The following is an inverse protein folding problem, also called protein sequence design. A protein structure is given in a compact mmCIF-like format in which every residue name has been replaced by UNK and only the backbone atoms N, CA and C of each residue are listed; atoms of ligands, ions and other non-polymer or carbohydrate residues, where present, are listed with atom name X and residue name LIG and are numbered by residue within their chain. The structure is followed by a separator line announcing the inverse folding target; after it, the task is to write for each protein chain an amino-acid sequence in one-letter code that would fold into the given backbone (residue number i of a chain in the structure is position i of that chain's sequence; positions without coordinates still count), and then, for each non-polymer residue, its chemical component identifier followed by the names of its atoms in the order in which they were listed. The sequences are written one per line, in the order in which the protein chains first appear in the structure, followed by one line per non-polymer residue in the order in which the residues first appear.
data_IF_881717709113
#
_entry.id   IF_881717709113
#
_cell.length_a   1.000
_cell.length_b   1.000
_cell.length_c   1.000
_cell.angle_alpha   90.00
_cell.angle_beta   90.00
_cell.angle_gamma   90.00
#
_symmetry.space_group_name_H-M   'P 1'
#
loop_
_entity.id
_entity.type
_entity.pdbx_description
1 polymer ?
#
# COMPACT_ATOMS: atom_id res chain seq x y z
N UNK A 1 19.96 18.19 -20.50
CA UNK A 1 20.53 17.80 -18.85
C UNK A 1 19.90 18.81 -17.97
N UNK A 2 19.98 18.54 -16.83
CA UNK A 2 19.36 19.83 -15.82
C UNK A 2 20.54 19.61 -14.64
N UNK A 3 20.87 20.97 -13.93
CA UNK A 3 22.11 20.95 -12.89
C UNK A 3 21.54 20.51 -11.55
N UNK A 4 20.40 20.73 -11.26
CA UNK A 4 19.37 20.05 -9.87
C UNK A 4 18.22 19.36 -10.26
N UNK A 5 17.85 18.88 -8.82
CA UNK A 5 16.22 18.07 -8.71
C UNK A 5 15.89 19.06 -7.94
N UNK A 6 14.42 19.23 -8.12
CA UNK A 6 13.58 20.05 -6.66
C UNK A 6 13.42 19.06 -5.77
N UNK A 7 12.82 17.87 -6.26
CA UNK A 7 12.84 16.56 -5.26
C UNK A 7 13.39 15.52 -5.95
N UNK A 8 14.27 14.56 -5.17
CA UNK A 8 15.38 13.92 -4.85
C UNK A 8 14.54 12.34 -3.74
N UNK A 9 14.38 11.23 -4.46
CA UNK A 9 14.15 10.18 -3.08
C UNK A 9 14.71 8.68 -3.46
N UNK A 10 15.31 8.56 -2.80
CA UNK A 10 15.33 6.93 -1.96
C UNK A 10 14.45 5.86 -2.76
N UNK A 11 14.79 5.26 -3.49
CA UNK A 11 13.36 4.25 -4.29
C UNK A 11 13.39 3.04 -3.68
N UNK A 12 11.77 2.67 -2.95
CA UNK A 12 11.65 1.20 -2.60
C UNK A 12 12.57 0.91 -1.06
N UNK A 13 12.07 1.50 -0.11
CA UNK A 13 12.41 2.04 0.95
C UNK A 13 11.44 0.00 0.94
N UNK A 14 11.63 -0.64 1.86
CA UNK A 14 11.26 -2.25 1.98
C UNK A 14 12.26 -3.01 3.01
N UNK A 15 11.71 -4.09 3.91
CA UNK A 15 12.58 -4.71 4.68
C UNK A 15 14.07 -5.08 3.81
N UNK A 16 13.52 -5.48 2.91
CA UNK A 16 14.91 -6.03 1.72
C UNK A 16 16.21 -5.22 1.56
N UNK A 17 15.33 -3.61 1.48
CA UNK A 17 16.30 -2.29 0.93
C UNK A 17 17.13 -1.43 2.06
N UNK A 18 16.29 -2.20 3.34
CA UNK A 18 16.41 -1.16 4.54
C UNK A 18 17.86 -0.90 5.08
N UNK A 19 18.92 -2.26 4.88
CA UNK A 19 20.05 -2.76 5.74
C UNK A 19 20.99 -1.54 4.80
N UNK A 20 20.46 -1.79 3.37
CA UNK A 20 21.31 -1.09 2.07
C UNK A 20 21.22 0.40 2.17
N UNK A 21 19.85 0.82 2.51
CA UNK A 21 19.99 2.34 3.14
C UNK A 21 20.35 2.72 3.84
N UNK A 22 20.67 2.12 4.96
CA UNK A 22 21.34 2.33 6.35
C UNK A 22 22.47 1.90 6.39
N UNK A 23 23.47 1.17 5.77
CA UNK A 23 25.05 0.92 5.63
C UNK A 23 25.40 2.39 5.33
N UNK A 24 26.51 2.33 6.66
CA UNK A 24 27.63 3.70 6.81
C UNK A 24 28.46 3.73 5.82
N UNK A 25 29.28 2.42 5.84
CA UNK A 25 30.22 1.87 5.20
C UNK A 25 30.26 2.53 3.23
N UNK A 26 28.67 1.94 2.65
CA UNK A 26 28.37 2.46 1.12
C UNK A 26 28.01 4.00 1.59
N UNK A 27 27.44 4.53 2.80
CA UNK A 27 27.42 5.89 2.81
C UNK A 27 26.43 6.49 1.94
N UNK A 28 25.27 5.94 1.27
CA UNK A 28 24.12 6.49 0.11
C UNK A 28 23.32 7.13 0.67
N UNK A 29 23.24 7.48 1.79
CA UNK A 29 22.27 8.60 2.47
C UNK A 29 23.31 10.08 2.34
N UNK A 30 24.89 9.65 2.80
CA UNK A 30 25.36 10.86 2.96
C UNK A 30 25.84 11.57 1.50
N UNK A 31 26.05 10.38 1.00
CA UNK A 31 26.09 11.41 -0.43
C UNK A 31 25.57 12.17 -0.78
N UNK A 32 23.74 11.48 -0.84
CA UNK A 32 22.75 12.59 -1.68
C UNK A 32 22.88 13.62 -0.25
N UNK A 33 22.99 13.29 0.83
CA UNK A 33 23.32 14.96 1.49
C UNK A 33 24.24 15.77 1.03
N UNK A 34 25.44 15.53 1.41
CA UNK A 34 26.31 16.00 0.34
C UNK A 34 25.98 16.37 -1.19
N UNK A 35 25.26 16.28 -1.62
CA UNK A 35 24.46 16.31 -2.96
C UNK A 35 23.35 17.74 -2.98
N UNK A 36 22.84 17.34 -2.03
CA UNK A 36 21.54 18.69 -1.15
C UNK A 36 22.45 19.57 -0.66
N UNK A 37 23.59 19.93 -0.08
CA UNK A 37 24.80 20.81 0.43
C UNK A 37 25.10 21.55 -0.79
N UNK A 38 25.21 20.78 -2.02
CA UNK A 38 26.14 20.96 -3.11
C UNK A 38 24.98 21.85 -4.08
N UNK A 39 23.87 22.23 -3.57
CA UNK A 39 22.66 22.52 -4.30
C UNK A 39 22.15 21.50 -5.49
N UNK A 40 22.72 20.34 -5.74
CA UNK A 40 21.95 19.66 -6.76
C UNK A 40 20.65 18.72 -6.70
N UNK A 41 20.00 18.86 -5.42
CA UNK A 41 19.21 18.59 -4.34
C UNK A 41 18.32 19.37 -3.63
N UNK A 42 17.12 19.48 -3.63
CA UNK A 42 16.43 20.79 -2.95
C UNK A 42 16.06 19.64 -1.86
N UNK A 43 15.06 19.03 -1.82
CA UNK A 43 14.20 18.27 -1.25
C UNK A 43 14.64 16.83 -1.55
N UNK A 44 15.40 16.15 -0.44
CA UNK A 44 15.72 14.43 -0.15
C UNK A 44 14.88 13.97 0.30
N UNK A 45 13.92 12.91 -0.22
CA UNK A 45 12.56 11.83 0.32
C UNK A 45 13.25 10.59 0.10
N UNK A 46 12.31 9.61 0.27
CA UNK A 46 11.95 7.95 -0.03
C UNK A 46 11.09 7.75 -0.26
N UNK A 47 10.79 6.77 -1.02
CA UNK A 47 9.53 5.89 -1.44
C UNK A 47 9.48 4.58 -0.66
N UNK A 48 8.26 4.28 -0.17
CA UNK A 48 8.36 3.11 0.25
C UNK A 48 7.26 2.17 0.25
N UNK A 49 7.43 0.74 0.24
CA UNK A 49 6.39 -0.38 0.13
C UNK A 49 6.57 -1.05 1.58
N UNK A 50 7.47 -0.75 2.50
CA UNK A 50 8.21 -1.46 3.96
C UNK A 50 6.44 -1.22 4.30
N UNK A 51 6.50 -1.81 5.70
CA UNK A 51 5.68 -2.15 7.18
C UNK A 51 6.24 -0.90 7.40
N UNK A 52 4.99 -0.32 8.41
CA UNK A 52 4.81 0.49 9.49
C UNK A 52 6.21 0.88 10.33
N UNK A 53 6.41 -0.37 10.74
CA UNK A 53 7.59 -0.71 12.04
C UNK A 53 9.21 -0.38 11.09
N UNK A 54 8.95 -1.08 9.82
CA UNK A 54 10.32 -0.75 9.12
C UNK A 54 10.47 1.13 9.16
N UNK A 55 9.17 1.52 8.44
CA UNK A 55 9.45 2.83 8.12
C UNK A 55 9.84 3.69 9.46
N UNK A 56 9.05 3.50 10.76
CA UNK A 56 9.60 4.03 12.23
C UNK A 56 10.79 3.72 12.52
N UNK A 57 11.70 2.72 11.95
CA UNK A 57 13.08 2.44 12.20
C UNK A 57 13.75 3.23 11.25
N UNK A 58 13.52 3.40 9.88
CA UNK A 58 14.10 4.29 9.21
C UNK A 58 14.40 5.87 9.91
N UNK A 59 13.11 6.41 9.70
CA UNK A 59 12.67 7.32 10.35
C UNK A 59 14.02 7.55 11.47
N UNK A 60 13.83 6.73 12.68
CA UNK A 60 14.83 6.97 13.84
C UNK A 60 16.17 6.54 13.58
N UNK A 61 16.68 6.57 12.45
CA UNK A 61 18.00 6.10 12.20
C UNK A 61 18.44 7.17 11.85
N UNK A 62 17.73 7.91 10.92
CA UNK A 62 18.02 9.16 10.57
C UNK A 62 17.42 10.42 9.89
N UNK A 63 16.83 11.68 10.64
CA UNK A 63 16.00 12.67 10.45
C UNK A 63 16.43 13.40 9.62
N UNK A 64 16.29 13.34 8.13
CA UNK A 64 17.15 14.06 6.94
C UNK A 64 16.17 14.78 5.78
N UNK A 65 14.91 13.63 5.68
CA UNK A 65 14.31 13.50 4.75
C UNK A 65 13.28 14.36 4.56
N UNK A 66 12.82 15.03 3.68
CA UNK A 66 11.62 16.25 3.60
C UNK A 66 9.84 15.78 3.14
N UNK A 67 9.95 14.69 2.54
CA UNK A 67 8.78 14.18 2.33
C UNK A 67 8.92 12.17 1.94
N UNK A 68 7.89 11.74 2.05
CA UNK A 68 7.91 10.14 1.88
C UNK A 68 6.59 9.82 0.64
N UNK A 69 6.68 9.17 -0.23
CA UNK A 69 6.49 8.80 -1.26
C UNK A 69 5.59 7.13 -0.72
N UNK A 70 4.04 7.22 -0.66
CA UNK A 70 3.98 5.93 -0.02
C UNK A 70 2.60 5.60 -1.04
N UNK A 71 2.50 4.18 -1.33
CA UNK A 71 1.05 3.48 -1.80
C UNK A 71 -0.43 4.21 -0.85
N UNK A 72 -1.35 4.61 -1.36
CA UNK A 72 -2.53 5.02 -0.56
C UNK A 72 -3.70 5.66 -1.38
N UNK A 73 -5.08 4.81 -0.70
CA UNK A 73 -6.41 5.42 -1.28
C UNK A 73 -6.86 3.96 -0.42
N UNK A 74 -8.45 4.67 -0.37
CA UNK A 74 -9.20 4.17 0.46
C UNK A 74 -9.17 2.98 0.82
N UNK A 75 -8.90 1.82 -0.38
CA UNK A 75 -8.51 0.55 0.06
C UNK A 75 -7.66 -0.03 0.11
N UNK A 76 -6.20 0.38 0.04
CA UNK A 76 -5.00 0.55 0.66
C UNK A 76 -4.80 0.83 2.15
N UNK A 77 -5.90 1.95 2.41
CA UNK A 77 -6.07 2.34 4.00
C UNK A 77 -5.94 1.42 4.80
N UNK A 78 -6.64 0.03 4.82
CA UNK A 78 -6.70 -1.29 5.52
C UNK A 78 -6.06 -2.21 4.99
N UNK A 79 -5.94 -2.77 3.75
CA UNK A 79 -6.04 -3.89 2.80
C UNK A 79 -3.77 -3.72 2.79
N UNK A 80 -3.02 -2.40 2.85
CA UNK A 80 -1.44 -2.50 2.82
C UNK A 80 -1.10 -1.70 3.73
N UNK A 81 -2.02 -1.87 5.00
CA UNK A 81 -1.93 -1.22 6.24
C UNK A 81 -1.07 0.29 6.29
N UNK A 82 -1.82 1.29 5.14
CA UNK A 82 -1.30 2.05 4.31
C UNK A 82 -1.79 3.68 5.64
N UNK A 83 -2.73 3.47 6.32
CA UNK A 83 -3.23 4.09 7.66
C UNK A 83 -2.35 4.37 8.62
N UNK A 84 -1.89 3.40 9.07
CA UNK A 84 -0.96 3.37 9.69
C UNK A 84 0.67 3.66 9.69
N UNK A 85 1.01 3.80 8.15
CA UNK A 85 2.38 4.52 7.21
C UNK A 85 2.06 6.25 7.43
N UNK A 86 0.66 6.45 7.23
CA UNK A 86 0.40 7.75 6.94
C UNK A 86 0.48 8.37 8.63
N UNK A 87 0.00 7.55 9.52
CA UNK A 87 0.27 8.18 10.96
C UNK A 87 1.73 8.28 11.12
N UNK A 88 2.20 7.56 11.12
CA UNK A 88 3.65 7.94 11.38
C UNK A 88 4.28 8.54 10.71
N UNK A 89 4.39 8.66 9.21
CA UNK A 89 4.78 9.84 8.96
C UNK A 89 4.42 11.09 9.48
N UNK A 90 2.63 11.83 9.23
CA UNK A 90 2.06 12.45 10.42
C UNK A 90 2.92 12.82 11.53
N UNK A 91 3.32 11.72 12.45
CA UNK A 91 4.13 12.47 13.55
C UNK A 91 5.49 13.03 13.66
N UNK A 92 6.02 12.38 12.60
CA UNK A 92 7.36 12.85 12.53
C UNK A 92 7.45 14.51 11.97
N UNK A 93 5.85 14.90 11.14
CA UNK A 93 6.18 15.90 10.52
C UNK A 93 6.42 15.61 8.90
N UNK A 94 6.28 14.36 8.35
CA UNK A 94 6.43 14.16 6.94
C UNK A 94 5.17 14.14 5.88
N UNK A 95 5.71 14.84 4.74
CA UNK A 95 4.45 15.34 4.23
C UNK A 95 4.27 14.25 3.14
N UNK A 96 3.08 13.69 3.20
CA UNK A 96 3.03 12.69 2.31
C UNK A 96 2.78 12.66 0.48
N UNK A 97 3.42 12.21 -0.52
CA UNK A 97 3.55 11.92 -1.78
C UNK A 97 2.70 10.75 -1.88
N UNK A 98 1.44 10.95 -2.58
CA UNK A 98 0.96 9.55 -2.98
C UNK A 98 0.91 8.95 -4.14
N UNK A 99 1.57 7.63 -4.24
CA UNK A 99 1.20 6.63 -5.65
C UNK A 99 0.58 5.77 -5.43
N UNK A 100 -0.37 5.45 -6.73
CA UNK A 100 -1.38 4.54 -6.67
C UNK A 100 -3.21 4.98 -6.31
N UNK A 101 -2.83 5.78 -6.25
CA UNK A 101 -4.11 6.49 -5.79
C UNK A 101 -5.35 5.70 -6.66
N UNK A 102 -5.37 5.34 -7.68
CA UNK A 102 -6.25 4.83 -8.32
C UNK A 102 -6.30 3.13 -8.77
N UNK A 103 -5.13 2.49 -7.71
CA UNK A 103 -4.71 1.00 -7.81
C UNK A 103 -4.49 0.69 -9.54
N UNK A 104 -3.89 0.76 -10.22
CA UNK A 104 -2.96 1.00 -11.15
C UNK A 104 -4.96 1.31 -12.17
N UNK A 105 -5.69 2.00 -11.69
CA UNK A 105 -6.98 2.27 -12.80
C UNK A 105 -8.02 0.88 -11.74
N UNK A 106 -7.76 0.44 -10.97
CA UNK A 106 -8.68 -0.67 -10.31
C UNK A 106 -9.93 -0.18 -9.48
N UNK A 107 -9.76 1.35 -9.05
CA UNK A 107 -10.70 2.37 -8.46
C UNK A 107 -11.15 3.48 -9.07
N UNK A 108 -11.31 2.80 -10.49
CA UNK A 108 -11.92 3.63 -11.27
C UNK A 108 -13.24 2.86 -12.08
N UNK A 109 -13.08 1.62 -11.77
CA UNK A 109 -13.80 0.54 -12.33
C UNK A 109 -13.94 -0.44 -10.81
N UNK A 110 -15.71 -0.14 -10.56
CA UNK A 110 -15.78 -1.26 -9.50
C UNK A 110 -16.84 -2.20 -9.89
N UNK A 111 -16.68 -3.65 -9.10
CA UNK A 111 -18.35 -3.79 -9.40
C UNK A 111 -19.81 -3.34 -9.30
N UNK A 112 -20.63 -3.63 -10.01
CA UNK A 112 -21.64 -3.17 -9.91
C UNK A 112 -22.12 -2.50 -8.39
N UNK A 113 -22.63 -3.48 -7.51
CA UNK A 113 -22.86 -3.31 -6.72
C UNK A 113 -21.99 -1.94 -5.41
N UNK A 114 -20.77 -1.73 -5.79
CA UNK A 114 -20.08 -0.86 -5.25
C UNK A 114 -20.16 0.93 -6.43
N UNK A 115 -20.29 0.30 -7.26
CA UNK A 115 -20.20 1.43 -8.17
C UNK A 115 -21.60 1.77 -7.59
N UNK A 116 -23.10 1.17 -8.08
CA UNK A 116 -24.07 1.98 -7.53
C UNK A 116 -24.31 2.78 -6.31
N UNK A 117 -23.69 1.95 -5.09
CA UNK A 117 -23.36 2.54 -4.26
C UNK A 117 -22.55 4.14 -3.94
N UNK A 118 -21.86 4.40 -4.58
CA UNK A 118 -21.32 5.76 -5.06
C UNK A 118 -21.92 6.45 -6.00
N UNK A 119 -22.39 6.23 -7.06
CA UNK A 119 -23.43 6.50 -8.00
C UNK A 119 -24.90 7.42 -7.41
N UNK A 120 -25.12 6.66 -6.41
CA UNK A 120 -26.37 7.14 -5.67
C UNK A 120 -26.29 8.46 -4.74
N UNK A 121 -25.02 8.80 -4.29
CA UNK A 121 -24.89 10.27 -3.94
C UNK A 121 -24.03 11.21 -4.56
N UNK A 122 -23.24 10.62 -5.69
CA UNK A 122 -23.10 11.30 -6.55
C UNK A 122 -23.02 11.06 -7.77
N UNK A 123 -23.95 11.10 -9.24
CA UNK A 123 -24.55 10.48 -9.94
C UNK A 123 -23.71 11.06 -10.99
N UNK A 124 -23.22 11.77 -11.39
CA UNK A 124 -22.28 13.05 -11.82
C UNK A 124 -20.77 12.76 -12.12
N UNK A 125 -20.77 12.51 -10.51
CA UNK A 125 -18.99 12.12 -10.63
C UNK A 125 -18.47 10.77 -11.10
N UNK A 126 -17.62 10.69 -11.84
CA UNK A 126 -16.45 9.81 -11.96
C UNK A 126 -16.29 8.76 -10.67
N UNK A 127 -16.46 7.46 -11.28
CA UNK A 127 -15.51 6.28 -9.77
C UNK A 127 -14.79 6.73 -9.37
N UNK A 128 -13.48 7.27 -10.58
CA UNK A 128 -11.89 7.49 -9.89
C UNK A 128 -12.02 9.11 -8.81
N UNK A 129 -12.96 9.94 -9.08
CA UNK A 129 -13.25 10.85 -8.43
C UNK A 129 -13.44 10.79 -7.05
N UNK A 130 -13.34 9.58 -6.41
CA UNK A 130 -13.78 9.25 -4.98
C UNK A 130 -12.41 8.64 -5.15
N UNK A 131 -11.59 8.06 -5.32
CA UNK A 131 -10.08 8.15 -4.86
C UNK A 131 -9.76 9.74 -4.47
N UNK A 132 -9.56 10.21 -5.68
CA UNK A 132 -8.82 11.56 -5.00
C UNK A 132 -9.75 12.36 -3.96
N UNK A 133 -10.79 12.75 -4.08
CA UNK A 133 -11.48 13.33 -2.83
C UNK A 133 -11.07 12.49 -1.43
N UNK A 134 -11.14 11.11 -1.82
CA UNK A 134 -10.77 10.42 -0.24
C UNK A 134 -8.98 11.10 0.54
N UNK A 135 -8.42 11.20 -0.38
CA UNK A 135 -7.07 11.84 0.05
C UNK A 135 -7.17 12.94 -0.27
N UNK A 136 -7.46 14.18 -0.77
CA UNK A 136 -7.41 15.22 -0.79
C UNK A 136 -8.46 15.85 1.01
N UNK A 137 -9.04 14.92 1.32
CA UNK A 137 -9.98 14.22 3.05
C UNK A 137 -8.51 14.36 3.73
N UNK A 138 -7.30 13.99 3.82
CA UNK A 138 -6.20 13.56 4.31
C UNK A 138 -5.32 14.63 4.66
N UNK A 139 -4.86 15.55 6.07
CA UNK A 139 -4.54 17.05 6.37
C UNK A 139 -2.86 16.91 5.62
N UNK A 140 -2.25 15.92 5.95
CA UNK A 140 -0.89 15.29 5.40
C UNK A 140 -0.56 14.66 3.68
N UNK A 141 -1.47 14.86 3.24
CA UNK A 141 -1.61 14.56 1.84
C UNK A 141 -0.74 16.17 0.81
N UNK A 142 0.56 16.18 0.57
CA UNK A 142 0.77 17.02 0.17
C UNK A 142 0.37 17.03 -1.25
N UNK A 143 1.22 15.92 -1.90
CA UNK A 143 1.10 15.29 -3.84
C UNK A 143 0.21 14.21 -4.00
N UNK A 144 -1.22 13.86 -4.98
CA UNK A 144 -1.54 13.24 -5.22
C UNK A 144 -1.23 12.98 -6.74
N UNK A 145 -0.15 11.18 -7.38
CA UNK A 145 0.47 11.34 -8.08
C UNK A 145 -0.59 10.53 -8.88
N UNK A 146 -1.41 11.75 -9.99
CA UNK A 146 -2.24 11.45 -11.04
C UNK A 146 -1.91 10.49 -11.81
N UNK A 147 -1.98 9.35 -12.37
CA UNK A 147 -1.64 8.25 -13.42
C UNK A 147 -2.70 8.44 -14.43
N UNK A 148 -2.74 9.11 -15.88
CA UNK A 148 -3.34 9.12 -16.30
C UNK A 148 -2.91 8.42 -17.93
N UNK A 149 -4.00 7.48 -18.67
CA UNK A 149 -3.56 7.51 -19.85
C UNK A 149 -4.07 8.01 -21.28
N UNK A 150 -5.43 8.72 -20.87
CA UNK A 150 -6.30 9.28 -21.77
C UNK A 150 -6.65 10.80 -21.49
N UNK A 151 -7.05 11.61 -22.58
CA UNK A 151 -7.23 12.95 -22.03
C UNK A 151 -8.65 13.40 -21.22
N UNK A 152 -9.33 12.51 -21.80
CA UNK A 152 -10.59 12.48 -20.69
C UNK A 152 -10.11 12.16 -19.28
N UNK A 153 -9.47 11.23 -19.50
CA UNK A 153 -9.12 10.88 -17.88
C UNK A 153 -8.11 12.25 -16.65
N UNK A 154 -7.09 12.87 -18.10
CA UNK A 154 -6.81 14.28 -17.68
C UNK A 154 -8.03 14.68 -17.09
N UNK A 155 -8.77 15.23 -17.90
CA UNK A 155 -9.65 16.79 -17.28
C UNK A 155 -10.86 15.98 -16.72
N UNK A 156 -11.01 15.31 -16.14
CA UNK A 156 -11.88 14.35 -15.45
C UNK A 156 -11.34 14.59 -13.33
N UNK A 157 -9.95 14.43 -13.52
CA UNK A 157 -8.93 14.21 -12.93
C UNK A 157 -8.91 15.70 -12.61
N UNK A 158 -8.49 16.69 -13.03
CA UNK A 158 -8.29 18.17 -13.27
C UNK A 158 -9.31 18.87 -12.48
N UNK A 159 -10.89 18.41 -12.94
CA UNK A 159 -12.03 19.30 -12.50
C UNK A 159 -12.04 18.84 -11.03
N UNK A 160 -11.87 16.91 -10.92
CA UNK A 160 -11.98 17.03 -9.85
C UNK A 160 -11.69 17.57 -8.85
N UNK A 161 -10.14 17.65 -8.99
CA UNK A 161 -8.69 18.55 -8.31
C UNK A 161 -8.96 19.94 -7.94
N UNK A 162 -9.82 20.55 -9.05
CA UNK A 162 -10.10 22.08 -9.15
C UNK A 162 -11.01 22.30 -8.44
N UNK A 163 -12.10 21.44 -8.14
CA UNK A 163 -13.51 22.07 -7.22
C UNK A 163 -12.72 21.55 -5.84
N UNK A 164 -11.57 20.59 -5.62
CA UNK A 164 -11.28 20.36 -4.18
C UNK A 164 -12.40 20.34 -2.92
N UNK A 165 -14.02 19.93 -3.11
CA UNK A 165 -14.49 19.43 -2.71
C UNK A 165 -14.00 18.16 -2.07
N UNK A 166 -13.65 17.75 -0.90
CA UNK A 166 -13.13 16.92 -0.33
C UNK A 166 -14.77 15.55 0.24
N UNK A 167 -14.10 14.60 0.15
CA UNK A 167 -15.39 13.49 0.92
C UNK A 167 -16.26 14.10 2.16
N UNK A 168 -17.45 13.70 2.44
CA UNK A 168 -18.08 14.30 3.39
C UNK A 168 -17.74 13.14 4.19
N UNK A 169 -18.15 13.10 5.64
CA UNK A 169 -18.24 12.03 6.61
C UNK A 169 -19.42 10.51 6.53
N UNK A 170 -20.89 11.19 5.60
CA UNK A 170 -21.27 10.15 5.01
C UNK A 170 -20.97 9.77 3.63
N UNK A 171 -20.34 10.15 2.69
CA UNK A 171 -19.46 9.70 1.81
C UNK A 171 -18.58 9.10 1.90
N UNK A 172 -17.75 9.36 3.22
CA UNK A 172 -16.86 8.50 3.79
C UNK A 172 -17.19 6.89 4.15
N UNK A 173 -18.22 6.85 4.78
CA UNK A 173 -18.95 5.60 5.29
C UNK A 173 -19.05 4.73 4.31
N UNK A 174 -19.63 5.27 3.59
CA UNK A 174 -20.54 4.91 2.21
C UNK A 174 -19.35 4.33 1.02
N UNK A 175 -18.53 5.15 0.88
CA UNK A 175 -16.75 4.62 0.43
C UNK A 175 -16.36 3.46 1.39
N UNK A 176 -16.47 3.42 2.35
CA UNK A 176 -15.75 2.10 2.90
C UNK A 176 -16.48 1.22 2.91
N UNK A 177 -17.96 1.03 3.01
CA UNK A 177 -18.58 0.16 2.64
C UNK A 177 -18.31 -0.41 1.38
N UNK A 178 -18.52 0.30 0.60
CA UNK A 178 -18.23 0.12 -0.83
C UNK A 178 -16.70 -0.18 -1.45
N UNK A 179 -15.69 -0.52 -0.57
CA UNK A 179 -14.25 -0.97 -0.42
C UNK A 179 -14.30 -2.74 0.08
N UNK A 180 -15.72 -2.64 1.12
CA UNK A 180 -15.52 -3.87 1.88
C UNK A 180 -16.15 -4.76 0.75
N UNK A 181 -17.04 -4.74 -0.03
CA UNK A 181 -17.19 -5.11 -1.21
C UNK A 181 -16.45 -5.50 -2.53
N UNK A 182 -15.41 -4.79 -2.71
CA UNK A 182 -14.30 -4.88 -3.89
C UNK A 182 -13.82 -6.26 -3.60
N UNK A 183 -13.05 -6.80 -2.96
CA UNK A 183 -12.82 -8.04 -2.74
C UNK A 183 -13.22 -8.52 -1.73
N UNK A 184 -13.52 -10.43 -1.74
CA UNK A 184 -13.99 -11.18 -0.62
C UNK A 184 -12.38 -11.25 0.04
N UNK A 185 -12.29 -10.83 0.39
CA UNK A 185 -11.27 -10.48 1.54
C UNK A 185 -11.40 -11.83 2.43
N UNK A 186 -10.13 -12.68 2.64
CA UNK A 186 -10.32 -13.65 3.69
C UNK A 186 -10.10 -12.67 5.04
N UNK A 187 -11.02 -12.72 6.04
CA UNK A 187 -11.15 -11.64 7.36
C UNK A 187 -10.20 -12.34 8.40
N UNK A 188 -9.11 -12.25 7.73
CA UNK A 188 -7.47 -12.14 8.69
C UNK A 188 -7.93 -11.43 10.03
N UNK A 189 -7.56 -11.27 11.15
CA UNK A 189 -7.60 -10.30 11.97
C UNK A 189 -6.03 -9.92 12.20
N UNK A 190 -5.03 -10.85 11.80
CA UNK A 190 -3.83 -10.80 11.87
C UNK A 190 -3.19 -11.59 13.59
N UNK A 191 -4.16 -12.10 14.12
CA UNK A 191 -3.66 -12.65 15.80
C UNK A 191 -2.84 -13.25 16.01
N UNK A 192 -2.57 -14.02 15.12
CA UNK A 192 -1.15 -15.10 14.90
C UNK A 192 -1.42 -16.26 15.94
N UNK A 193 -2.80 -16.70 16.66
CA UNK A 193 -2.66 -17.91 17.15
C UNK A 193 -3.16 -19.04 16.27
N UNK A 194 -2.66 -19.22 15.13
CA UNK A 194 -2.43 -20.24 14.10
C UNK A 194 -1.22 -20.37 13.86
N UNK A 195 0.18 -19.36 14.18
CA UNK A 195 1.21 -19.22 13.70
C UNK A 195 2.01 -20.90 14.45
N UNK A 196 1.44 -20.74 15.65
CA UNK A 196 2.08 -21.22 17.07
C UNK A 196 1.98 -22.97 16.78
N UNK A 197 0.46 -22.97 16.14
CA UNK A 197 0.02 -24.62 16.09
C UNK A 197 0.49 -24.91 14.09
N UNK A 198 1.27 -24.20 13.42
CA UNK A 198 1.52 -24.76 12.32
C UNK A 198 3.18 -25.44 12.18
N UNK A 199 2.97 -27.01 11.99
CA UNK A 199 4.24 -27.24 12.00
C UNK A 199 5.20 -27.10 11.07
N UNK A 200 5.07 -26.10 10.40
CA UNK A 200 5.83 -25.32 9.19
C UNK A 200 6.48 -24.01 9.31
N UNK A 201 6.28 -23.83 10.42
CA UNK A 201 6.51 -22.42 11.10
C UNK A 201 6.00 -21.34 10.25
N UNK A 202 4.78 -21.36 9.42
CA UNK A 202 4.40 -20.34 8.37
C UNK A 202 3.89 -19.26 9.32
N UNK A 203 4.39 -18.14 8.44
CA UNK A 203 3.82 -16.76 8.96
C UNK A 203 2.38 -16.74 8.51
N UNK A 204 1.65 -17.13 8.93
CA UNK A 204 -0.25 -17.54 8.48
C UNK A 204 -0.90 -16.60 7.99
N UNK A 205 -0.78 -15.34 8.69
CA UNK A 205 -1.17 -13.98 8.61
C UNK A 205 -0.72 -13.02 7.02
N UNK A 206 1.08 -13.24 7.64
CA UNK A 206 1.17 -12.80 6.21
C UNK A 206 0.70 -13.52 4.89
N UNK A 207 0.68 -14.70 4.29
CA UNK A 207 0.40 -15.40 3.82
C UNK A 207 -1.26 -14.96 3.32
N UNK A 208 -1.86 -15.01 4.00
CA UNK A 208 -3.22 -14.41 4.15
C UNK A 208 -3.68 -13.25 3.52
N UNK A 209 -2.86 -12.26 3.65
CA UNK A 209 -2.23 -11.00 3.39
C UNK A 209 -2.25 -11.09 2.09
N UNK A 210 -1.16 -12.25 1.50
CA UNK A 210 -0.90 -11.50 0.28
C UNK A 210 -1.66 -12.16 -0.92
N UNK A 211 -2.61 -13.72 -0.12
CA UNK A 211 -3.92 -13.55 -0.86
C UNK A 211 -4.92 -12.87 -1.28
N UNK A 212 -5.16 -11.86 -0.18
CA UNK A 212 -5.96 -10.65 -0.46
C UNK A 212 -6.00 -9.57 -1.23
N UNK A 213 -4.12 -9.27 -1.58
CA UNK A 213 -3.66 -8.68 -2.27
C UNK A 213 -3.68 -9.07 -3.88
N UNK A 214 -3.56 -10.10 -3.81
CA UNK A 214 -3.58 -11.05 -5.25
C UNK A 214 -5.20 -10.80 -5.44
N UNK A 215 -6.15 -11.24 -4.90
CA UNK A 215 -7.55 -10.96 -5.20
C UNK A 215 -8.29 -9.88 -5.16
N UNK A 216 -6.95 -9.07 -4.76
CA UNK A 216 -7.59 -7.05 -5.05
C UNK A 216 -7.32 -6.74 -6.38
N UNK A 217 -6.02 -7.35 -7.31
CA UNK A 217 -5.32 -7.20 -8.54
C UNK A 217 -4.69 -6.40 -8.70
N UNK A 218 -3.54 -6.12 -7.42
CA UNK A 218 -2.18 -5.30 -7.46
C UNK A 218 -0.74 -6.25 -7.44
N UNK A 219 -0.79 -7.62 -7.82
CA UNK A 219 0.63 -8.16 -7.92
C UNK A 219 1.73 -8.28 -7.58
N UNK A 220 1.86 -6.68 -8.40
CA UNK A 220 3.25 -6.14 -8.83
C UNK A 220 4.30 -5.77 -7.84
N UNK A 221 4.43 -5.27 -6.86
CA UNK A 221 5.05 -5.04 -5.93
C UNK A 221 5.01 -6.34 -4.96
N UNK A 222 3.79 -7.36 -4.41
CA UNK A 222 3.79 -8.73 -4.08
C UNK A 222 5.12 -9.59 -4.88
N UNK A 223 5.59 -9.24 -6.45
CA UNK A 223 6.42 -10.24 -7.02
C UNK A 223 7.52 -9.84 -6.42
N UNK A 224 8.10 -9.15 -6.04
CA UNK A 224 9.11 -8.68 -5.65
C UNK A 224 9.27 -9.28 -3.99
N UNK A 225 8.25 -8.95 -3.64
CA UNK A 225 8.27 -9.47 -2.00
C UNK A 225 8.40 -11.49 -2.06
N UNK A 226 8.01 -11.64 -2.41
CA UNK A 226 7.13 -13.38 -2.47
C UNK A 226 8.78 -14.05 -3.13
N UNK A 227 9.62 -13.25 -3.85
CA UNK A 227 10.30 -13.43 -5.03
C UNK A 227 11.77 -13.61 -4.30
N UNK A 228 11.61 -12.76 -2.93
CA UNK A 228 12.53 -12.89 -1.93
C UNK A 228 12.74 -13.46 -0.46
N UNK A 229 11.67 -14.49 -0.57
CA UNK A 229 11.05 -15.18 0.19
C UNK A 229 11.98 -16.83 0.65
N UNK A 230 11.66 -17.08 1.34
CA UNK A 230 12.29 -18.76 1.52
C UNK A 230 11.63 -19.14 1.09
N UNK A 231 11.31 -20.47 0.07
CA UNK A 231 10.74 -21.63 -0.28
C UNK A 231 9.83 -22.16 0.93
N UNK A 232 10.72 -22.36 1.61
CA UNK A 232 9.91 -23.08 2.56
C UNK A 232 8.58 -22.42 3.77
N UNK A 233 8.63 -20.91 3.38
CA UNK A 233 8.37 -19.82 4.33
C UNK A 233 6.92 -19.27 2.80
N UNK A 234 6.74 -19.83 1.92
CA UNK A 234 5.71 -19.70 0.91
C UNK A 234 4.61 -20.65 0.98
N UNK A 235 3.34 -20.30 0.77
CA UNK A 235 2.17 -21.16 0.84
C UNK A 235 2.04 -22.33 0.57
N UNK A 236 3.35 -22.81 -0.27
CA UNK A 236 3.49 -23.93 -1.05
C UNK A 236 4.06 -25.13 0.13
N UNK A 237 4.68 -24.50 1.39
CA UNK A 237 4.93 -25.45 2.06
C UNK A 237 3.51 -25.94 3.08
N UNK A 238 2.55 -25.26 3.02
CA UNK A 238 1.49 -25.75 3.60
C UNK A 238 1.36 -27.39 3.64
N UNK A 239 1.11 -28.24 4.30
CA UNK A 239 0.61 -29.65 4.39
C UNK A 239 -0.44 -29.77 4.95
N UNK A 240 -1.63 -28.65 4.65
CA UNK A 240 -2.80 -28.61 4.68
C UNK A 240 -3.41 -29.46 6.58
N UNK A 241 -2.35 -29.41 7.35
CA UNK A 241 -2.99 -30.48 8.54
C UNK A 241 -4.08 -30.10 9.49
N UNK A 242 -4.51 -29.06 8.83
CA UNK A 242 -5.91 -28.40 9.57
C UNK A 242 -5.69 -27.95 11.06
N UNK A 243 -4.23 -28.30 11.48
CA UNK A 243 -3.87 -27.86 13.22
C UNK A 243 -4.53 -26.41 13.71
N UNK A 244 -4.20 -25.34 12.45
CA UNK A 244 -4.48 -24.01 12.72
C UNK A 244 -6.03 -23.39 12.47
N UNK A 245 -6.86 -24.30 12.15
CA UNK A 245 -8.72 -24.01 12.16
C UNK A 245 -9.57 -23.89 13.53
N UNK A 246 -9.02 -24.84 14.12
CA UNK A 246 -9.84 -24.78 15.82
C UNK A 246 -9.17 -23.40 16.30
N UNK A 247 -8.18 -22.77 16.15
CA UNK A 247 -7.89 -21.89 16.56
C UNK A 247 -7.92 -20.24 16.04
N UNK A 248 -8.73 -20.51 14.62
CA UNK A 248 -8.79 -19.08 14.07
C UNK A 248 -10.26 -18.59 14.66
N UNK A 249 -10.45 -17.83 15.37
CA UNK A 249 -11.51 -17.06 15.88
C UNK A 249 -12.37 -16.65 14.79
N UNK A 250 -12.09 -16.46 13.75
CA UNK A 250 -12.84 -16.31 11.97
C UNK A 250 -13.20 -17.14 11.43
N UNK A 251 -13.23 -18.58 12.14
CA UNK A 251 -13.73 -20.07 11.36
C UNK A 251 -13.20 -19.54 10.33
N UNK A 252 -11.71 -19.58 9.71
CA UNK A 252 -11.10 -19.17 8.36
C UNK A 252 -10.74 -20.82 8.20
N UNK A 253 -10.80 -21.62 7.00
CA UNK A 253 -10.48 -22.39 6.87
C UNK A 253 -8.92 -22.24 6.01
N UNK A 254 -8.22 -22.27 7.16
CA UNK A 254 -6.48 -21.56 5.97
C UNK A 254 -5.88 -22.71 5.35
N UNK A 255 -6.25 -23.71 5.46
CA UNK A 255 -5.65 -24.72 4.06
C UNK A 255 -6.04 -24.82 2.85
N UNK A 256 -7.72 -24.15 2.96
CA UNK A 256 -8.24 -23.37 1.71
C UNK A 256 -7.27 -22.66 1.07
N UNK A 257 -7.42 -21.71 1.97
CA UNK A 257 -6.53 -20.11 1.75
C UNK A 257 -4.93 -20.22 1.15
N UNK A 258 -3.95 -21.18 2.17
CA UNK A 258 -2.98 -21.62 1.48
C UNK A 258 -2.96 -22.01 0.07
N UNK A 259 -3.93 -23.50 -0.26
CA UNK A 259 -3.85 -23.71 -1.41
C UNK A 259 -4.11 -22.73 -2.62
N UNK A 260 -4.89 -21.97 -2.50
CA UNK A 260 -5.71 -21.57 -3.26
C UNK A 260 -4.40 -19.47 -3.97
N UNK A 261 -3.44 -19.19 -2.61
CA UNK A 261 -2.58 -18.70 -2.44
C UNK A 261 -1.83 -19.45 -3.12
N UNK A 262 -0.96 -20.34 -3.09
CA UNK A 262 -0.44 -21.23 -3.81
C UNK A 262 -0.59 -21.45 -4.79
N UNK A 263 -1.82 -21.68 -5.85
CA UNK A 263 -1.87 -21.51 -7.40
C UNK A 263 -1.48 -20.48 -8.06
N UNK A 264 -2.37 -19.27 -6.75
CA UNK A 264 -2.10 -17.95 -7.58
C UNK A 264 -0.71 -17.75 -7.91
N UNK A 265 0.45 -17.65 -6.61
CA UNK A 265 1.51 -17.49 -6.80
C UNK A 265 2.40 -17.62 -7.57
N UNK A 266 2.06 -18.91 -7.84
CA UNK A 266 2.49 -19.85 -9.31
C UNK A 266 2.78 -18.93 -10.60
N UNK A 267 1.34 -18.41 -10.73
CA UNK A 267 0.97 -17.69 -12.13
C UNK A 267 1.79 -16.21 -11.76
N UNK A 268 2.76 -15.51 -11.04
CA UNK A 268 2.96 -14.60 -10.89
C UNK A 268 4.52 -14.71 -10.92
N UNK A 269 5.27 -15.58 -10.52
CA UNK A 269 6.62 -16.03 -10.74
C UNK A 269 6.73 -16.49 -12.37
#
# INVERSE_FOLDING_TARGET
GVDYFDFYLLHNLSETSYDLYTDEDLGMVEYLLKQKRAGRIRHLGFSAHARPETIERFLAWKDCFAFAQIQLNYLDWKLQDAGHKYEILTEHGIPVVVMEPVRGGRLASLNPGADAMLRALRPQDSIASWAFRYLMSLPNVAVILSGMTTLEQLKDNLETCSDGTPLTSDEKDVLERAASTLYNAVPCTACRYCCEACPQHLDIPKLISFHNEIKAGNPGTLRFTIGAMDPDSLPTACIACGACVPLCPQGIQIPDVMRQCAEEIVKLI
#
